data_IF_959761233947
#
_entry.id   IF_959761233947
#
_cell.length_a   1.000
_cell.length_b   1.000
_cell.length_c   1.000
_cell.angle_alpha   90.00
_cell.angle_beta   90.00
_cell.angle_gamma   90.00
#
_symmetry.space_group_name_H-M   'P 1'
#
loop_
_entity.id
_entity.type
_entity.pdbx_description
1 polymer ?
#
# COMPACT_ATOMS: atom_id res chain seq x y z
N UNK A 1 -32.94 -16.51 -12.39
CA UNK A 1 -32.66 -15.18 -12.79
C UNK A 1 -32.24 -15.07 -11.44
N UNK A 2 -31.20 -14.36 -10.67
CA UNK A 2 -30.73 -13.90 -9.45
C UNK A 2 -31.28 -12.73 -9.15
N UNK A 3 -32.06 -12.20 -8.63
CA UNK A 3 -32.36 -10.71 -8.09
C UNK A 3 -30.78 -10.22 -7.68
N UNK A 4 -30.73 -9.55 -8.08
CA UNK A 4 -29.31 -8.86 -7.79
C UNK A 4 -29.57 -7.04 -7.54
N UNK A 5 -28.56 -6.43 -7.31
CA UNK A 5 -28.38 -4.84 -6.93
C UNK A 5 -29.09 -4.06 -8.61
N UNK A 6 -29.81 -2.92 -8.45
CA UNK A 6 -29.95 -2.18 -9.51
C UNK A 6 -28.55 -2.37 -10.21
N UNK A 7 -28.15 -2.81 -11.15
CA UNK A 7 -27.14 -2.89 -12.24
C UNK A 7 -26.71 -1.39 -12.55
N UNK A 8 -28.03 -0.50 -13.14
CA UNK A 8 -28.05 0.65 -13.92
C UNK A 8 -27.42 1.82 -13.00
N UNK A 9 -27.90 1.40 -11.83
CA UNK A 9 -27.37 2.46 -10.49
C UNK A 9 -25.98 2.00 -10.45
N UNK A 10 -25.20 1.00 -10.17
CA UNK A 10 -23.93 0.27 -10.02
C UNK A 10 -23.17 0.98 -10.87
N UNK A 11 -23.59 0.65 -12.00
CA UNK A 11 -22.70 0.91 -13.66
C UNK A 11 -22.65 2.96 -13.52
N UNK A 12 -23.61 3.28 -12.69
CA UNK A 12 -23.56 4.90 -12.74
C UNK A 12 -22.67 5.44 -11.91
N UNK A 13 -22.46 4.97 -10.69
CA UNK A 13 -22.01 4.85 -9.62
C UNK A 13 -20.02 4.59 -9.76
N UNK A 14 -20.27 3.61 -10.80
CA UNK A 14 -18.89 2.78 -10.80
C UNK A 14 -18.42 4.11 -12.34
N UNK A 15 -18.96 4.64 -13.14
CA UNK A 15 -18.69 5.57 -14.21
C UNK A 15 -18.02 6.79 -13.69
N UNK A 16 -18.88 7.20 -12.65
CA UNK A 16 -18.68 8.61 -11.80
C UNK A 16 -17.04 8.65 -10.95
N UNK A 17 -17.28 7.37 -10.39
CA UNK A 17 -16.41 7.24 -9.79
C UNK A 17 -14.64 6.71 -10.67
N UNK A 18 -14.75 6.06 -12.03
CA UNK A 18 -13.71 6.54 -12.68
C UNK A 18 -13.29 7.65 -13.69
N UNK A 19 -14.64 8.46 -13.24
CA UNK A 19 -14.70 9.97 -13.99
C UNK A 19 -14.19 10.81 -12.71
N UNK A 20 -13.44 10.29 -11.76
CA UNK A 20 -13.19 11.06 -10.20
C UNK A 20 -14.14 12.06 -9.97
N UNK A 21 -15.88 11.81 -10.16
CA UNK A 21 -17.05 12.50 -9.60
C UNK A 21 -17.22 11.62 -8.29
N UNK A 22 -16.29 11.46 -7.14
CA UNK A 22 -16.40 10.66 -6.05
C UNK A 22 -17.99 10.96 -5.26
N UNK A 23 -18.19 12.25 -5.06
CA UNK A 23 -19.67 12.52 -4.42
C UNK A 23 -20.88 11.97 -5.37
N UNK A 24 -20.81 12.11 -6.35
CA UNK A 24 -21.83 11.39 -7.50
C UNK A 24 -21.60 9.77 -7.56
N UNK A 25 -20.26 9.18 -7.27
CA UNK A 25 -19.99 8.02 -6.72
C UNK A 25 -20.38 8.01 -5.25
N UNK A 26 -20.68 8.41 -4.54
CA UNK A 26 -20.60 7.50 -3.09
C UNK A 26 -22.12 8.07 -2.88
N UNK A 27 -23.44 9.23 -4.02
CA UNK A 27 -24.64 9.00 -3.56
C UNK A 27 -24.94 7.38 -4.40
N UNK A 28 -24.30 7.12 -5.39
CA UNK A 28 -25.18 6.15 -6.36
C UNK A 28 -24.98 4.69 -6.13
N UNK A 29 -23.71 4.37 -5.60
CA UNK A 29 -23.50 3.24 -4.41
C UNK A 29 -24.41 3.16 -2.94
N UNK A 30 -24.63 4.41 -2.47
CA UNK A 30 -25.57 4.54 -1.76
C UNK A 30 -26.91 3.90 -1.63
N UNK A 31 -27.31 4.43 -3.11
CA UNK A 31 -28.59 4.44 -3.55
C UNK A 31 -28.98 3.36 -4.31
N UNK A 32 -27.65 2.26 -4.34
CA UNK A 32 -27.75 0.76 -4.19
C UNK A 32 -28.14 -0.20 -2.73
N UNK A 33 -27.74 0.52 -2.23
CA UNK A 33 -27.66 -0.14 -0.87
C UNK A 33 -28.66 0.45 -0.45
N UNK A 34 -29.61 0.84 -0.53
CA UNK A 34 -30.86 1.35 -0.07
C UNK A 34 -31.91 0.58 -1.32
N UNK A 35 -31.76 0.64 -2.21
CA UNK A 35 -32.83 0.15 -3.56
C UNK A 35 -33.22 -1.09 -2.78
N UNK A 36 -34.43 -1.46 -2.42
CA UNK A 36 -35.65 -2.23 -2.30
C UNK A 36 -36.34 -2.95 -3.27
N UNK A 37 -36.28 -2.95 -4.64
CA UNK A 37 -36.43 -3.16 -5.65
C UNK A 37 -36.03 -4.49 -5.96
N UNK A 38 -34.72 -5.10 -5.82
CA UNK A 38 -34.12 -5.91 -6.08
C UNK A 38 -33.19 -6.57 -4.56
N UNK A 39 -33.48 -7.40 -4.42
CA UNK A 39 -32.45 -8.35 -3.53
C UNK A 39 -31.23 -8.16 -3.88
N UNK A 40 -30.18 -8.21 -2.59
CA UNK A 40 -28.44 -8.23 -2.95
C UNK A 40 -28.36 -9.54 -2.79
N UNK A 41 -27.79 -9.80 -3.98
CA UNK A 41 -26.95 -11.35 -3.94
C UNK A 41 -25.90 -11.84 -2.99
N UNK A 42 -25.63 -12.72 -2.65
CA UNK A 42 -23.95 -12.69 -1.92
C UNK A 42 -22.97 -12.27 -1.59
N UNK A 43 -22.56 -11.68 -1.42
CA UNK A 43 -21.40 -10.67 -1.46
C UNK A 43 -21.41 -9.34 -2.14
N UNK A 44 -22.72 -8.98 -2.19
CA UNK A 44 -23.38 -7.60 -3.03
C UNK A 44 -23.37 -6.78 -1.60
N UNK A 45 -23.61 -6.45 -0.60
CA UNK A 45 -23.14 -6.12 0.38
C UNK A 45 -22.03 -5.74 0.81
N UNK A 46 -20.72 -6.59 1.10
CA UNK A 46 -19.76 -6.16 1.09
C UNK A 46 -19.35 -5.43 -0.09
N UNK A 47 -19.30 -5.58 -1.34
CA UNK A 47 -18.91 -5.08 -2.21
C UNK A 47 -19.21 -3.63 -2.09
N UNK A 48 -20.55 -3.31 -1.93
CA UNK A 48 -20.93 -1.95 -1.93
C UNK A 48 -20.31 -0.76 -1.10
N UNK A 49 -20.38 -1.69 0.27
CA UNK A 49 -19.59 -0.78 1.10
C UNK A 49 -17.85 -0.85 1.22
N UNK A 50 -17.70 -1.70 0.59
CA UNK A 50 -16.16 -1.71 -0.17
C UNK A 50 -15.94 -0.08 -0.94
N UNK A 51 -16.86 -0.08 -2.01
CA UNK A 51 -16.86 0.75 -2.68
C UNK A 51 -17.54 2.08 -2.12
N UNK A 52 -18.27 2.30 -1.16
CA UNK A 52 -18.57 3.66 -0.68
C UNK A 52 -17.26 3.99 0.31
N UNK A 53 -16.53 2.90 0.75
CA UNK A 53 -15.11 3.46 1.59
C UNK A 53 -14.17 3.57 0.77
N UNK A 54 -13.95 3.00 -0.58
CA UNK A 54 -12.99 3.84 -1.48
C UNK A 54 -13.40 5.10 -2.29
N UNK A 55 -14.61 5.76 -1.91
CA UNK A 55 -15.07 7.42 -2.46
C UNK A 55 -15.05 7.87 -1.16
N UNK A 56 -15.06 7.39 0.18
CA UNK A 56 -14.75 8.04 0.89
C UNK A 56 -13.35 8.33 1.44
N UNK A 57 -12.23 7.79 1.53
CA UNK A 57 -11.13 8.13 1.32
C UNK A 57 -10.90 9.07 0.30
N UNK A 58 -11.16 8.97 -0.59
CA UNK A 58 -11.02 9.73 -2.24
C UNK A 58 -11.84 11.29 -1.64
N UNK A 59 -12.79 11.25 -1.03
CA UNK A 59 -13.62 12.28 -0.02
C UNK A 59 -12.77 13.47 1.09
N UNK A 60 -11.34 12.41 1.68
CA UNK A 60 -11.27 12.98 2.95
C UNK A 60 -11.94 12.57 3.70
N UNK A 61 -12.79 11.66 4.27
CA UNK A 61 -13.57 11.36 5.30
C UNK A 61 -12.90 10.39 5.99
N UNK A 62 -11.72 9.60 6.57
CA UNK A 62 -11.35 9.02 6.90
C UNK A 62 -12.21 8.04 8.06
N UNK A 63 -12.88 8.88 8.84
CA UNK A 63 -13.59 8.18 10.23
C UNK A 63 -15.29 6.90 9.25
N UNK A 64 -15.67 7.71 8.25
CA UNK A 64 -16.31 7.72 7.69
C UNK A 64 -16.38 6.21 6.71
N UNK A 65 -14.84 6.35 6.54
CA UNK A 65 -14.42 5.59 5.33
C UNK A 65 -14.16 4.26 6.34
N UNK A 66 -13.52 4.04 7.32
CA UNK A 66 -13.43 3.31 8.42
C UNK A 66 -14.50 2.10 8.75
N UNK A 67 -15.61 3.14 9.01
CA UNK A 67 -16.94 2.44 8.94
C UNK A 67 -17.59 1.97 8.09
N UNK A 68 -17.32 2.21 7.16
CA UNK A 68 -17.84 1.62 5.29
C UNK A 68 -17.30 0.03 5.41
N UNK A 69 -15.79 0.92 5.35
CA UNK A 69 -14.97 -0.94 5.68
C UNK A 69 -15.21 -1.69 6.17
N UNK A 70 -15.00 -1.24 7.81
CA UNK A 70 -15.82 -2.15 8.30
C UNK A 70 -17.20 -3.18 8.48
N UNK A 71 -18.19 -2.51 7.73
CA UNK A 71 -19.41 -3.05 6.98
C UNK A 71 -19.03 -4.19 6.30
N UNK A 72 -18.24 -3.89 5.46
CA UNK A 72 -18.09 -4.74 4.40
C UNK A 72 -17.18 -6.07 4.76
N UNK A 73 -16.75 -5.79 5.65
CA UNK A 73 -16.04 -7.31 6.61
C UNK A 73 -17.03 -7.87 6.94
N UNK A 74 -17.97 -7.64 7.60
CA UNK A 74 -19.11 -8.24 8.06
C UNK A 74 -19.93 -9.74 7.13
N UNK A 75 -19.54 -8.87 5.76
CA UNK A 75 -20.38 -9.98 4.63
C UNK A 75 -19.00 -10.88 4.42
N UNK A 76 -19.25 -12.01 4.78
CA UNK A 76 -18.40 -12.86 4.88
C UNK A 76 -18.41 -13.50 3.30
N UNK A 77 -19.48 -13.26 2.86
CA UNK A 77 -19.81 -13.58 1.20
C UNK A 77 -19.13 -13.14 0.18
N UNK A 78 -18.19 -11.63 0.88
CA UNK A 78 -17.76 -11.04 -0.09
C UNK A 78 -16.54 -11.60 -0.03
N UNK A 79 -15.73 -12.09 -1.70
CA UNK A 79 -14.02 -12.67 -1.73
C UNK A 79 -13.07 -11.57 -1.67
N UNK A 80 -13.06 -10.10 -1.53
CA UNK A 80 -12.66 -8.92 -1.71
C UNK A 80 -12.02 -8.93 -0.27
N UNK A 81 -12.29 -9.75 0.18
CA UNK A 81 -11.58 -9.22 2.11
C UNK A 81 -10.67 -9.15 2.44
N UNK A 82 -9.42 -9.24 1.34
CA UNK A 82 -7.76 -8.98 1.73
C UNK A 82 -7.95 -7.50 1.22
N UNK A 83 -8.92 -7.05 0.09
CA UNK A 83 -8.17 -6.07 -0.05
C UNK A 83 -9.23 -4.61 0.66
N UNK A 84 -10.21 -5.21 1.34
CA UNK A 84 -10.66 -4.01 2.85
C UNK A 84 -9.91 -3.62 3.60
N UNK A 85 -9.28 -5.25 4.15
CA UNK A 85 -8.47 -4.91 5.48
C UNK A 85 -6.95 -4.38 4.56
N UNK A 86 -6.40 -4.38 3.40
CA UNK A 86 -5.45 -3.55 3.29
C UNK A 86 -5.86 -1.88 3.03
N UNK A 87 -7.03 -1.77 3.02
CA UNK A 87 -7.72 -0.51 2.27
C UNK A 87 -7.91 0.14 4.16
N UNK A 88 -8.33 -0.82 4.77
CA UNK A 88 -8.43 -0.19 6.34
C UNK A 88 -6.70 0.09 6.96
N UNK A 89 -5.84 -0.83 6.78
CA UNK A 89 -4.63 -0.57 7.06
C UNK A 89 -3.94 0.82 6.42
N UNK A 90 -4.69 1.42 5.20
CA UNK A 90 -4.10 2.51 4.40
C UNK A 90 -4.09 3.67 5.39
N UNK A 91 -6.07 3.64 5.42
CA UNK A 91 -6.51 4.72 6.34
C UNK A 91 -5.97 4.91 7.55
N UNK A 92 -5.91 4.07 8.58
CA UNK A 92 -5.27 4.15 9.82
C UNK A 92 -3.47 4.56 9.42
N UNK A 93 -2.80 4.10 8.54
CA UNK A 93 -1.61 4.69 8.63
C UNK A 93 -1.92 6.16 7.80
N UNK A 94 -2.59 6.49 7.40
CA UNK A 94 -3.24 8.21 7.00
C UNK A 94 -3.11 8.81 8.16
N UNK A 95 -4.17 8.23 8.95
CA UNK A 95 -4.13 8.86 10.53
C UNK A 95 -2.94 8.88 11.40
N UNK A 96 -1.89 8.17 11.54
CA UNK A 96 -0.67 7.72 11.98
C UNK A 96 -1.07 6.89 13.09
N UNK A 97 -2.22 6.13 12.86
CA UNK A 97 -2.72 5.27 13.77
C UNK A 97 -2.04 3.81 13.25
N UNK A 98 -0.86 3.53 13.44
CA UNK A 98 -0.01 2.55 13.06
C UNK A 98 -0.13 1.44 13.52
N UNK A 99 -0.16 0.98 14.62
CA UNK A 99 -0.47 -0.30 15.17
C UNK A 99 -1.57 -0.54 14.57
N UNK A 100 -2.79 -0.20 14.87
CA UNK A 100 -3.95 -0.43 13.73
C UNK A 100 -3.19 -0.78 12.43
N UNK A 101 -2.98 0.12 11.82
CA UNK A 101 -2.16 0.14 10.34
C UNK A 101 -1.99 -1.91 9.96
N UNK A 102 -0.23 -1.82 11.25
CA UNK A 102 0.06 -3.21 11.30
C UNK A 102 -1.00 -4.10 10.98
N UNK A 103 -2.24 -4.46 12.11
CA UNK A 103 -3.08 -5.44 12.15
C UNK A 103 -4.19 -5.71 11.24
N UNK A 104 -4.27 -4.53 10.16
CA UNK A 104 -4.96 -4.63 9.06
C UNK A 104 -4.18 -5.29 7.88
N UNK A 105 -2.93 -4.38 7.93
CA UNK A 105 -2.63 -5.12 6.44
C UNK A 105 -1.22 -6.58 7.12
N UNK A 106 -1.60 -7.05 8.21
CA UNK A 106 -1.43 -8.41 8.55
C UNK A 106 -2.36 -9.50 8.32
N UNK A 107 -3.53 -8.94 8.24
CA UNK A 107 -4.86 -9.50 7.98
C UNK A 107 -5.00 -9.47 6.45
N UNK A 108 -4.91 -8.48 5.88
CA UNK A 108 -4.43 -8.72 4.22
C UNK A 108 -3.79 -9.92 3.25
N UNK A 109 -2.21 -9.61 4.65
CA UNK A 109 -1.07 -10.63 3.83
C UNK A 109 -1.84 -11.84 4.29
N UNK A 110 -2.46 -12.61 5.43
CA UNK A 110 -2.83 -13.49 5.94
C UNK A 110 -4.09 -14.51 4.68
N UNK A 111 -4.69 -13.40 4.08
CA UNK A 111 -5.89 -14.04 3.51
C UNK A 111 -5.15 -14.42 1.80
N UNK A 112 -5.16 -15.54 2.03
CA UNK A 112 -4.78 -16.50 0.29
C UNK A 112 -5.27 -16.35 -0.38
N UNK A 113 -6.38 -14.91 -0.60
CA UNK A 113 -7.24 -14.40 -1.55
C UNK A 113 -6.84 -13.39 -2.04
N UNK A 114 -6.11 -13.12 -1.28
CA UNK A 114 -5.71 -11.29 -1.75
C UNK A 114 -4.75 -11.65 -2.69
N UNK A 115 -4.60 -10.79 -3.91
CA UNK A 115 -4.11 -10.76 -4.90
C UNK A 115 -2.93 -10.09 -5.19
N UNK A 116 -2.38 -8.71 -4.00
CA UNK A 116 -1.19 -8.44 -4.15
C UNK A 116 -0.62 -7.88 -2.82
N UNK A 117 -0.12 -9.30 -1.88
CA UNK A 117 0.33 -9.27 -1.16
C UNK A 117 1.40 -8.41 -0.64
N UNK A 118 2.44 -8.24 -1.78
CA UNK A 118 3.58 -6.73 -1.82
C UNK A 118 3.20 -5.66 -1.14
N UNK A 119 2.00 -5.28 -2.09
CA UNK A 119 1.66 -3.96 -1.66
C UNK A 119 1.42 -3.98 0.03
N UNK A 120 0.41 -4.92 0.78
CA UNK A 120 0.19 -5.15 2.31
C UNK A 120 2.31 -5.44 2.91
N UNK A 121 2.48 -5.83 2.67
CA UNK A 121 3.81 -5.60 2.89
C UNK A 121 4.84 -4.03 3.11
N UNK A 122 4.60 -4.08 2.26
CA UNK A 122 5.32 -2.32 2.20
C UNK A 122 4.16 -1.18 2.87
N UNK A 123 3.19 -1.84 3.23
CA UNK A 123 2.06 -0.71 3.68
C UNK A 123 2.23 -1.19 5.40
N UNK A 124 2.57 -2.85 5.69
CA UNK A 124 3.41 -3.29 7.34
C UNK A 124 4.50 -2.32 7.56
N UNK A 125 5.58 -2.59 6.38
CA UNK A 125 6.79 -2.45 6.75
C UNK A 125 6.99 -0.82 7.19
N UNK A 126 6.40 0.10 6.50
CA UNK A 126 6.76 1.50 6.35
C UNK A 126 5.60 1.66 7.93
N UNK A 127 4.75 1.25 8.20
CA UNK A 127 4.26 0.98 9.45
C UNK A 127 4.57 1.15 10.67
N UNK A 128 5.61 -0.09 11.00
CA UNK A 128 6.26 -0.65 11.42
C UNK A 128 7.78 -0.10 11.28
N UNK A 129 8.56 0.29 10.59
CA UNK A 129 9.23 1.69 10.62
C UNK A 129 8.38 2.55 11.43
N UNK A 130 7.80 3.62 11.32
CA UNK A 130 7.22 4.50 11.88
C UNK A 130 6.90 4.02 13.61
N UNK A 131 6.97 2.93 14.57
CA UNK A 131 6.59 2.72 15.48
C UNK A 131 8.28 2.27 16.00
N UNK A 132 9.02 2.14 14.98
CA UNK A 132 10.14 1.85 15.87
C UNK A 132 10.75 0.43 15.85
N UNK A 133 9.97 -0.33 15.15
CA UNK A 133 10.58 -2.01 14.71
C UNK A 133 11.26 -2.03 13.76
N UNK A 134 12.36 -1.87 13.14
CA UNK A 134 13.35 -1.57 12.13
C UNK A 134 13.38 -2.95 11.80
N UNK A 135 13.84 -4.22 12.93
CA UNK A 135 13.77 -5.76 12.09
C UNK A 135 12.47 -6.34 11.68
N UNK A 136 11.64 -5.76 12.30
CA UNK A 136 10.62 -6.51 11.44
C UNK A 136 9.84 -5.76 10.29
N UNK A 137 10.02 -4.13 10.01
CA UNK A 137 9.89 -3.70 9.06
C UNK A 137 10.95 -4.21 8.19
N UNK A 138 11.99 -4.82 8.22
CA UNK A 138 13.00 -5.18 7.15
C UNK A 138 12.20 -6.60 6.77
N UNK A 139 11.88 -7.26 7.49
CA UNK A 139 11.30 -8.60 7.05
C UNK A 139 10.40 -8.32 6.10
N UNK A 140 9.36 -6.92 6.61
CA UNK A 140 7.96 -6.93 5.38
C UNK A 140 8.65 -6.44 4.12
N UNK A 141 9.65 -5.56 4.12
CA UNK A 141 9.49 -4.80 2.87
C UNK A 141 10.76 -5.94 2.01
N UNK A 142 11.63 -6.84 2.70
CA UNK A 142 12.37 -8.20 1.90
C UNK A 142 11.13 -9.18 1.47
N UNK A 143 10.05 -9.32 2.29
CA UNK A 143 8.46 -10.26 1.52
C UNK A 143 8.06 -9.25 0.37
N UNK A 144 8.00 -8.01 0.11
CA UNK A 144 7.58 -7.40 -0.77
C UNK A 144 8.65 -7.45 -2.00
N UNK A 145 9.55 -7.38 -1.79
CA UNK A 145 10.49 -7.33 -3.12
C UNK A 145 10.59 -8.42 -3.68
N UNK A 146 10.53 -10.04 -2.09
CA UNK A 146 10.81 -11.04 -3.04
C UNK A 146 9.45 -11.93 -3.93
N UNK A 147 8.28 -11.24 -3.71
CA UNK A 147 7.00 -11.36 -4.07
C UNK A 147 7.28 -11.04 -5.62
N UNK A 148 7.10 -12.39 -6.21
CA UNK A 148 7.16 -12.65 -7.87
C UNK A 148 5.81 -11.31 -8.34
N UNK A 149 4.70 -11.07 -7.95
CA UNK A 149 3.89 -10.47 -8.16
C UNK A 149 4.15 -8.71 -8.12
N UNK A 150 5.12 -8.54 -7.08
CA UNK A 150 5.83 -7.80 -7.29
C UNK A 150 6.82 -7.20 -8.53
N UNK A 151 5.97 -5.77 -9.44
CA UNK A 151 6.28 -5.47 -10.66
C UNK A 151 7.30 -4.76 -10.69
N UNK A 152 7.53 -4.13 -9.38
CA UNK A 152 8.61 -2.78 -9.12
C UNK A 152 9.13 -2.83 -7.74
N UNK A 153 10.11 -3.91 -7.29
CA UNK A 153 10.84 -4.37 -6.28
C UNK A 153 11.60 -2.86 -5.61
N UNK A 154 11.96 -2.11 -6.31
CA UNK A 154 12.38 -1.20 -6.13
C UNK A 154 12.80 0.02 -4.65
N UNK A 155 11.52 -0.03 -4.30
CA UNK A 155 10.91 1.02 -3.22
C UNK A 155 11.41 -0.04 -2.00
N UNK A 156 10.87 -1.49 -2.12
CA UNK A 156 10.82 -2.07 -0.78
C UNK A 156 12.58 -2.56 -0.90
N UNK A 157 13.40 -2.64 -1.76
CA UNK A 157 14.62 -3.15 -1.38
C UNK A 157 15.30 -1.45 -0.86
N UNK A 158 15.01 -0.53 -1.25
CA UNK A 158 15.65 0.61 -0.71
C UNK A 158 15.15 0.99 0.72
N UNK A 159 13.88 0.21 0.98
CA UNK A 159 13.52 0.52 2.54
C UNK A 159 14.03 -0.68 3.47
N UNK A 160 14.19 -1.19 2.51
CA UNK A 160 15.17 -2.54 3.29
C UNK A 160 16.72 -2.11 3.73
N UNK A 161 17.08 -1.46 2.99
CA UNK A 161 18.29 -0.69 2.84
C UNK A 161 18.28 0.37 4.25
N UNK A 162 16.90 1.19 4.47
CA UNK A 162 17.21 1.91 5.47
C UNK A 162 16.57 1.41 6.46
N UNK A 163 16.33 0.10 6.11
CA UNK A 163 15.98 -0.59 8.13
C UNK A 163 17.25 -1.03 8.28
N UNK A 164 18.29 -1.74 7.35
CA UNK A 164 19.63 -1.91 7.75
C UNK A 164 20.17 -1.10 8.22
N UNK A 165 20.45 0.40 7.66
CA UNK A 165 21.27 1.24 8.43
C UNK A 165 20.51 1.75 9.81
N UNK A 166 19.39 1.25 10.08
CA UNK A 166 18.16 1.51 11.32
C UNK A 166 18.87 0.16 12.50
N UNK A 167 19.04 -0.43 11.69
CA UNK A 167 20.25 -1.68 12.81
C UNK A 167 21.36 -1.15 12.69
N UNK A 168 22.27 -0.17 12.31
CA UNK A 168 23.49 -0.10 12.63
C UNK A 168 24.41 -1.55 11.53
N UNK A 169 23.78 -2.02 10.38
CA UNK A 169 24.36 -2.68 9.47
C UNK A 169 24.17 -2.20 7.96
N UNK A 170 25.07 -1.21 8.35
CA UNK A 170 25.71 -0.65 7.24
C UNK A 170 25.87 -1.30 5.52
N UNK A 171 27.09 -2.71 5.89
CA UNK A 171 27.28 -3.52 4.67
C UNK A 171 25.72 -3.66 3.85
N UNK A 172 24.75 -4.58 4.90
CA UNK A 172 23.62 -4.87 4.43
C UNK A 172 22.96 -4.00 3.70
N UNK A 173 23.16 -2.55 3.81
CA UNK A 173 22.36 -1.87 3.57
C UNK A 173 22.83 -1.62 2.31
N UNK A 174 24.08 -1.52 2.20
CA UNK A 174 24.81 -1.39 0.29
C UNK A 174 24.41 -2.56 -0.51
N UNK A 175 24.30 -3.88 0.00
CA UNK A 175 23.90 -5.10 -0.34
C UNK A 175 22.19 -4.76 -0.79
N UNK A 176 21.55 -4.56 -0.34
CA UNK A 176 20.25 -4.20 -0.62
C UNK A 176 19.83 -2.79 -2.14
N UNK A 177 21.01 -1.93 -1.50
CA UNK A 177 21.05 -0.52 -2.71
C UNK A 177 21.26 -1.43 -3.96
N UNK A 178 22.18 -2.00 -3.86
CA UNK A 178 23.12 -2.49 -5.39
C UNK A 178 21.92 -3.67 -5.76
N UNK A 179 21.08 -4.21 -5.25
CA UNK A 179 20.58 -4.88 -5.43
C UNK A 179 18.96 -4.52 -6.07
N UNK A 180 18.99 -3.35 -5.76
CA UNK A 180 17.95 -2.50 -6.30
C UNK A 180 18.27 -1.87 -7.81
N UNK A 181 19.35 -1.35 -7.98
CA UNK A 181 20.10 -0.81 -8.59
C UNK A 181 20.10 -1.31 -10.18
N UNK A 182 19.63 -3.09 -9.95
CA UNK A 182 19.68 -3.88 -11.19
C UNK A 182 18.34 -3.61 -11.93
N UNK A 183 17.51 -2.93 -11.02
CA UNK A 183 16.17 -2.76 -12.00
C UNK A 183 16.19 -1.24 -12.71
N UNK A 184 15.45 -1.58 -13.48
CA UNK A 184 14.94 -0.01 -14.01
C UNK A 184 14.11 1.06 -12.78
N UNK A 185 15.03 2.20 -13.02
CA UNK A 185 13.82 3.35 -11.87
C UNK A 185 14.05 4.66 -12.15
N UNK A 186 13.19 5.33 -11.75
CA UNK A 186 13.12 6.41 -12.01
C UNK A 186 14.30 7.20 -11.90
N UNK A 187 14.57 8.68 -12.19
CA UNK A 187 16.31 8.85 -11.83
C UNK A 187 16.24 9.45 -10.35
N UNK A 188 14.86 10.15 -10.02
CA UNK A 188 14.59 10.59 -8.41
C UNK A 188 14.90 9.51 -7.55
N UNK A 189 14.58 8.30 -8.28
CA UNK A 189 14.98 7.06 -6.79
C UNK A 189 16.22 6.64 -6.72
N UNK A 190 17.00 6.72 -8.36
CA UNK A 190 18.24 6.24 -8.44
C UNK A 190 19.03 7.07 -7.40
N UNK A 191 19.21 8.19 -7.40
CA UNK A 191 19.97 9.58 -7.31
C UNK A 191 19.43 9.59 -5.45
N UNK A 192 18.50 9.04 -5.16
CA UNK A 192 17.86 8.55 -3.50
C UNK A 192 18.63 7.41 -2.96
N UNK A 193 18.82 6.25 -3.59
CA UNK A 193 19.34 5.40 -3.64
C UNK A 193 20.88 5.69 -3.33
N UNK A 194 21.45 6.33 -4.51
CA UNK A 194 23.31 6.56 -4.32
C UNK A 194 23.40 7.64 -3.48
N UNK A 195 22.42 8.44 -3.04
CA UNK A 195 22.91 9.16 -1.60
C UNK A 195 22.82 8.60 0.01
N UNK A 196 21.70 7.50 -0.28
CA UNK A 196 21.92 6.24 1.12
C UNK A 196 22.69 5.60 0.58
N UNK A 197 23.62 5.40 -0.09
CA UNK A 197 24.70 3.95 -0.48
C UNK A 197 25.77 4.80 -0.17
N UNK A 198 25.76 6.37 -0.49
CA UNK A 198 26.82 7.19 0.28
C UNK A 198 26.75 7.49 1.52
N UNK A 199 25.68 7.89 2.13
CA UNK A 199 25.55 7.52 3.98
C UNK A 199 26.42 6.41 4.32
N UNK A 200 25.75 4.91 4.06
CA UNK A 200 26.12 4.00 4.48
C UNK A 200 27.55 3.39 4.18
N UNK A 201 28.16 3.73 2.89
CA UNK A 201 29.78 3.61 2.91
C UNK A 201 30.21 4.49 4.17
N UNK A 202 29.82 5.78 4.35
CA UNK A 202 30.30 6.58 5.38
C UNK A 202 30.16 5.77 6.83
N UNK A 203 29.09 5.45 7.16
CA UNK A 203 28.70 4.67 8.42
C UNK A 203 29.82 3.43 8.61
N UNK A 204 29.99 2.85 7.02
CA UNK A 204 30.88 1.22 6.91
C UNK A 204 32.73 1.90 6.76
N UNK A 205 32.88 3.17 6.92
CA UNK A 205 34.11 3.46 7.15
C UNK A 205 34.94 3.75 5.95
N UNK A 206 34.15 3.53 4.49
CA UNK A 206 34.19 3.70 3.48
C UNK A 206 34.16 4.95 2.16
N UNK A 207 35.26 5.58 3.04
CA UNK A 207 35.14 7.19 2.43
C UNK A 207 35.10 7.51 0.93
N UNK A 208 36.05 6.75 0.43
CA UNK A 208 36.29 6.50 -1.52
C UNK A 208 35.29 6.07 -1.91
N UNK A 209 34.74 5.11 -1.10
CA UNK A 209 33.53 4.83 -1.80
C UNK A 209 32.02 5.72 -1.62
N UNK A 210 31.76 6.00 -0.49
CA UNK A 210 30.75 7.34 -0.56
C UNK A 210 30.94 8.30 -1.21
N UNK A 211 31.95 8.94 -1.61
CA UNK A 211 32.47 10.27 -2.24
C UNK A 211 31.68 9.91 -3.98
N UNK A 212 32.41 8.64 -4.32
CA UNK A 212 31.74 7.89 -5.69
C UNK A 212 30.16 7.95 -5.42
N UNK A 213 29.79 7.36 -4.44
CA UNK A 213 28.32 6.97 -4.36
C UNK A 213 27.83 8.32 -4.41
N UNK A 214 27.78 9.54 -3.70
CA UNK A 214 27.52 10.72 -3.60
C UNK A 214 27.63 11.44 -5.06
N UNK A 215 28.66 11.43 -5.86
CA UNK A 215 29.00 12.00 -7.04
C UNK A 215 28.01 11.67 -7.81
N UNK A 216 27.38 9.89 -7.92
CA UNK A 216 26.69 9.59 -8.71
C UNK A 216 25.00 9.98 -8.79
N UNK A 217 24.72 10.62 -7.12
CA UNK A 217 23.78 10.76 -6.57
C UNK A 217 23.47 12.62 -7.20
N UNK A 218 24.73 13.30 -7.70
CA UNK A 218 24.59 14.28 -7.77
C UNK A 218 24.10 14.44 -9.93
N UNK A 219 24.94 13.58 -10.31
CA UNK A 219 25.23 13.37 -12.08
C UNK A 219 23.87 13.49 -12.90
N UNK A 220 23.21 13.45 -12.56
CA UNK A 220 21.48 13.53 -13.07
C UNK A 220 20.74 15.15 -12.80
N UNK A 221 22.01 15.94 -12.16
CA UNK A 221 21.14 17.36 -11.72
C UNK A 221 21.24 18.45 -12.64
N UNK A 222 21.79 17.67 -14.07
CA UNK A 222 22.39 18.54 -14.94
C UNK A 222 21.00 19.31 -16.44
N UNK A 223 20.16 19.13 -16.12
CA UNK A 223 18.97 19.33 -17.01
C UNK A 223 17.71 20.22 -16.02
#
# INVERSE_FOLDING_TARGET
>A
DHASMNNDLFQQARSAYVSKDYETALAQFTNCLQDTSAALAPGELGMLYHQIGNCLVKLHDPNEAIHAYSQAKIDTSYDAQGSVNYNLGMVYASQHDYDDAVTYFQMAIDDPKYQTPHKAYMGLGNSLLKIGKSAEAGAAFRSAALDETNPDPTKALLNLGVCFMALDRPMDAIASYESALQFDMAPAIRNKMFANMGQAYVAAGKMNKAVRAFESALADKTY
#
